data_IF_965126641005
#
_entry.id   IF_965126641005
#
_cell.length_a   1.000
_cell.length_b   1.000
_cell.length_c   1.000
_cell.angle_alpha   90.00
_cell.angle_beta   90.00
_cell.angle_gamma   90.00
#
_symmetry.space_group_name_H-M   'P 1'
#
loop_
_entity.id
_entity.type
_entity.pdbx_description
1 polymer ?
#
# COMPACT_ATOMS: atom_id res chain seq x y z
N UNK A 1 -18.79 -49.07 38.70
CA UNK A 1 -18.59 -47.92 38.18
C UNK A 1 -17.84 -48.53 36.54
N UNK A 2 -18.30 -48.54 35.66
CA UNK A 2 -17.67 -49.57 33.82
C UNK A 2 -18.68 -49.70 33.42
N UNK A 3 -19.69 -48.57 33.14
CA UNK A 3 -20.92 -48.61 31.92
C UNK A 3 -21.08 -47.30 31.42
N UNK A 4 -20.13 -46.21 31.64
CA UNK A 4 -20.58 -44.62 30.72
C UNK A 4 -19.42 -44.94 29.48
N UNK A 5 -18.80 -45.48 28.62
CA UNK A 5 -18.05 -45.98 27.61
C UNK A 5 -18.21 -46.19 26.76
N UNK A 6 -19.48 -46.52 26.86
CA UNK A 6 -20.03 -47.45 25.62
C UNK A 6 -20.88 -46.33 24.35
N UNK A 7 -21.30 -45.91 25.67
CA UNK A 7 -22.78 -44.97 24.74
C UNK A 7 -22.18 -43.66 24.33
N UNK A 8 -20.80 -42.74 24.14
CA UNK A 8 -20.03 -41.48 24.20
C UNK A 8 -19.57 -42.39 22.75
N UNK A 9 -19.10 -43.63 22.71
CA UNK A 9 -18.52 -43.73 21.08
C UNK A 9 -19.34 -43.70 20.20
N UNK A 10 -20.76 -44.47 20.68
CA UNK A 10 -21.67 -44.70 19.73
C UNK A 10 -22.31 -43.28 18.64
N UNK A 11 -22.58 -42.21 20.13
CA UNK A 11 -22.73 -41.12 20.21
C UNK A 11 -22.11 -40.25 18.60
N UNK A 12 -20.68 -40.07 18.78
CA UNK A 12 -19.52 -39.82 18.07
C UNK A 12 -19.31 -40.59 16.97
N UNK A 13 -19.94 -41.72 16.58
CA UNK A 13 -20.09 -42.47 15.45
C UNK A 13 -21.33 -41.95 14.52
N UNK A 14 -22.23 -41.00 14.77
CA UNK A 14 -23.52 -40.80 14.55
C UNK A 14 -22.87 -38.90 14.51
N UNK A 15 -22.30 -38.85 15.09
CA UNK A 15 -21.94 -36.82 14.92
C UNK A 15 -20.85 -37.02 13.55
N UNK A 16 -20.18 -38.03 13.03
CA UNK A 16 -19.09 -38.27 12.03
C UNK A 16 -19.79 -38.05 10.71
N UNK A 17 -21.78 -38.42 10.78
CA UNK A 17 -22.37 -37.85 9.58
C UNK A 17 -22.47 -36.37 9.61
N UNK A 18 -21.55 -35.81 9.59
CA UNK A 18 -21.74 -34.51 8.95
C UNK A 18 -22.02 -34.68 7.58
N UNK A 19 -23.02 -34.41 7.09
CA UNK A 19 -23.63 -35.14 5.74
C UNK A 19 -22.82 -34.81 4.36
N UNK A 20 -21.50 -35.09 4.27
CA UNK A 20 -21.03 -34.77 2.87
C UNK A 20 -21.77 -34.98 1.63
N UNK A 21 -22.59 -33.62 1.27
CA UNK A 21 -23.52 -34.09 0.33
C UNK A 21 -22.65 -34.59 -0.86
N UNK A 22 -22.84 -35.97 -1.45
CA UNK A 22 -22.33 -36.29 -2.19
C UNK A 22 -22.23 -35.74 -3.71
N UNK A 23 -21.21 -35.10 -3.95
CA UNK A 23 -21.32 -34.40 -5.39
C UNK A 23 -21.20 -36.01 -6.33
N UNK A 24 -22.17 -35.41 -7.38
CA UNK A 24 -22.06 -37.12 -7.89
C UNK A 24 -22.53 -35.85 -9.65
N UNK A 25 -22.00 -36.42 -10.77
CA UNK A 25 -22.70 -35.97 -12.29
C UNK A 25 -23.63 -35.17 -11.90
N UNK A 26 -24.89 -36.25 -11.84
CA UNK A 26 -26.38 -35.96 -11.28
C UNK A 26 -27.13 -34.75 -10.82
N UNK A 27 -25.61 -33.80 -10.40
CA UNK A 27 -26.26 -32.59 -9.52
C UNK A 27 -25.82 -31.56 -10.58
N UNK A 28 -24.94 -32.13 -12.07
CA UNK A 28 -24.45 -30.71 -12.72
C UNK A 28 -25.66 -30.19 -13.44
N UNK A 29 -26.07 -29.05 -13.90
CA UNK A 29 -26.73 -28.66 -14.14
C UNK A 29 -26.79 -28.22 -15.88
N UNK A 30 -27.67 -28.52 -16.82
CA UNK A 30 -28.17 -28.65 -17.90
C UNK A 30 -27.13 -27.92 -18.79
N UNK A 31 -26.95 -26.46 -18.78
CA UNK A 31 -25.89 -25.66 -18.96
C UNK A 31 -24.45 -26.14 -18.27
N UNK A 32 -24.00 -26.74 -17.51
CA UNK A 32 -22.50 -27.22 -17.08
C UNK A 32 -22.32 -28.18 -17.96
N UNK A 33 -23.67 -29.46 -18.18
CA UNK A 33 -23.34 -30.56 -19.01
C UNK A 33 -22.78 -30.56 -20.50
N UNK A 34 -23.77 -29.31 -20.70
CA UNK A 34 -23.22 -28.96 -22.28
C UNK A 34 -21.90 -28.59 -22.75
N UNK A 35 -21.32 -27.55 -21.80
CA UNK A 35 -19.83 -26.86 -21.54
C UNK A 35 -19.24 -28.25 -21.24
N UNK A 36 -19.35 -29.32 -20.61
CA UNK A 36 -18.52 -30.49 -20.49
C UNK A 36 -18.33 -31.59 -21.57
N UNK A 37 -19.56 -31.68 -22.21
CA UNK A 37 -19.63 -32.48 -23.59
C UNK A 37 -19.11 -31.56 -24.66
N UNK A 38 -19.11 -30.46 -24.90
CA UNK A 38 -18.18 -29.75 -25.68
C UNK A 38 -16.88 -29.69 -25.72
N UNK A 39 -16.44 -29.24 -24.10
CA UNK A 39 -14.84 -29.60 -23.96
C UNK A 39 -14.44 -31.21 -23.58
N UNK A 40 -14.62 -31.88 -23.75
CA UNK A 40 -14.15 -33.22 -23.21
C UNK A 40 -13.50 -33.44 -24.62
N UNK A 41 -13.60 -33.76 -25.75
CA UNK A 41 -13.59 -34.27 -27.31
C UNK A 41 -12.48 -33.03 -27.61
N UNK A 42 -12.82 -31.76 -27.20
CA UNK A 42 -11.88 -30.78 -27.62
C UNK A 42 -10.51 -31.07 -26.83
N UNK A 43 -10.29 -31.68 -25.49
CA UNK A 43 -9.18 -31.87 -24.60
C UNK A 43 -8.55 -33.47 -24.94
N UNK A 44 -9.28 -34.29 -26.32
CA UNK A 44 -8.27 -35.41 -26.16
C UNK A 44 -8.67 -36.50 -25.39
N UNK A 45 -9.96 -36.48 -24.30
CA UNK A 45 -10.47 -37.24 -23.82
C UNK A 45 -11.69 -38.02 -24.14
N UNK A 46 -11.82 -38.95 -23.84
CA UNK A 46 -13.37 -39.80 -24.30
C UNK A 46 -14.40 -39.64 -23.01
N UNK A 47 -15.27 -39.39 -23.57
CA UNK A 47 -16.56 -39.32 -22.33
C UNK A 47 -16.74 -40.17 -21.12
N UNK A 48 -16.32 -41.57 -21.60
CA UNK A 48 -16.45 -42.27 -21.17
C UNK A 48 -15.04 -42.56 -19.77
N UNK A 49 -13.86 -41.78 -20.28
CA UNK A 49 -12.64 -42.00 -19.23
C UNK A 49 -12.65 -40.70 -18.07
N UNK A 50 -13.19 -40.97 -17.10
CA UNK A 50 -12.55 -40.22 -15.89
C UNK A 50 -11.03 -39.52 -16.01
N UNK A 51 -10.71 -40.99 -15.59
CA UNK A 51 -9.12 -40.92 -15.83
C UNK A 51 -8.23 -40.01 -16.84
N UNK A 52 -8.49 -39.53 -17.72
CA UNK A 52 -8.17 -38.96 -18.44
C UNK A 52 -8.54 -37.54 -18.08
N UNK A 53 -9.99 -37.80 -17.89
CA UNK A 53 -10.65 -36.26 -17.87
C UNK A 53 -9.79 -35.60 -16.68
N UNK A 54 -9.66 -36.55 -15.95
CA UNK A 54 -8.56 -35.94 -14.40
C UNK A 54 -7.33 -35.48 -14.55
N UNK A 55 -6.61 -36.29 -15.26
CA UNK A 55 -5.07 -35.50 -15.52
C UNK A 55 -5.15 -34.90 -16.62
N UNK A 56 -6.29 -34.50 -17.32
CA UNK A 56 -5.98 -33.41 -18.27
C UNK A 56 -6.09 -32.34 -17.54
N UNK A 57 -4.72 -31.30 -17.98
CA UNK A 57 -4.10 -29.86 -18.06
C UNK A 57 -5.24 -28.98 -18.82
N UNK A 58 -5.63 -29.51 -20.02
CA UNK A 58 -6.55 -28.73 -20.70
C UNK A 58 -8.08 -28.15 -20.29
N UNK A 59 -8.68 -29.56 -20.04
CA UNK A 59 -10.12 -29.53 -19.90
C UNK A 59 -10.29 -28.60 -18.87
N UNK A 60 -10.23 -28.17 -17.69
CA UNK A 60 -10.26 -27.20 -17.04
C UNK A 60 -10.52 -25.86 -17.72
N UNK A 61 -9.63 -25.60 -18.31
CA UNK A 61 -9.67 -24.00 -19.53
C UNK A 61 -10.16 -23.76 -20.53
N UNK A 62 -10.64 -25.09 -21.24
CA UNK A 62 -11.61 -25.45 -22.07
C UNK A 62 -13.21 -24.96 -21.33
N UNK A 63 -13.74 -26.14 -20.34
CA UNK A 63 -14.98 -26.20 -19.72
C UNK A 63 -15.25 -24.64 -18.92
N UNK A 64 -14.36 -23.86 -18.35
CA UNK A 64 -14.50 -22.64 -17.81
C UNK A 64 -14.36 -21.52 -18.57
N UNK A 65 -13.92 -21.87 -19.87
CA UNK A 65 -14.41 -20.59 -20.63
C UNK A 65 -15.40 -20.67 -21.39
N UNK A 66 -16.24 -22.00 -21.73
CA UNK A 66 -17.56 -22.57 -22.27
C UNK A 66 -18.62 -22.05 -20.49
N UNK A 67 -18.29 -21.95 -19.32
CA UNK A 67 -18.93 -21.75 -18.47
C UNK A 67 -18.94 -20.63 -18.25
N UNK A 68 -17.91 -19.47 -18.82
CA UNK A 68 -18.25 -18.32 -18.40
C UNK A 68 -18.67 -17.17 -19.54
N UNK A 69 -18.81 -17.74 -20.70
CA UNK A 69 -19.54 -17.04 -22.05
C UNK A 69 -21.31 -17.94 -21.56
N UNK A 70 -21.89 -18.50 -21.02
CA UNK A 70 -22.78 -19.19 -21.35
C UNK A 70 -23.57 -19.87 -20.50
N UNK A 71 -22.78 -19.74 -18.87
CA UNK A 71 -23.98 -20.18 -18.00
C UNK A 71 -23.57 -19.31 -16.67
N UNK A 72 -24.20 -19.50 -15.25
CA UNK A 72 -24.06 -19.04 -14.24
C UNK A 72 -22.88 -19.18 -13.28
N UNK A 73 -22.47 -18.23 -12.36
CA UNK A 73 -21.35 -18.51 -11.41
C UNK A 73 -21.71 -19.25 -10.40
N UNK A 74 -23.26 -20.15 -10.22
CA UNK A 74 -23.77 -20.82 -9.38
C UNK A 74 -23.21 -22.23 -10.43
N UNK A 75 -23.61 -22.37 -11.77
CA UNK A 75 -23.65 -23.64 -12.31
C UNK A 75 -21.83 -23.79 -12.59
N UNK A 76 -20.97 -22.85 -12.70
CA UNK A 76 -19.75 -22.59 -12.37
C UNK A 76 -19.09 -23.73 -11.22
N UNK A 77 -19.00 -23.16 -10.05
CA UNK A 77 -19.34 -23.86 -8.99
C UNK A 77 -19.89 -25.26 -8.83
N UNK A 78 -20.98 -25.18 -9.11
CA UNK A 78 -21.32 -26.80 -9.34
C UNK A 78 -20.69 -28.10 -9.85
N UNK A 79 -20.28 -27.55 -11.32
CA UNK A 79 -19.23 -28.55 -11.81
C UNK A 79 -17.81 -28.61 -11.50
N UNK A 80 -17.21 -27.08 -10.84
CA UNK A 80 -15.91 -27.49 -10.03
C UNK A 80 -16.14 -28.41 -9.19
N UNK A 81 -17.00 -28.12 -7.95
CA UNK A 81 -17.58 -29.00 -7.01
C UNK A 81 -17.26 -30.65 -7.26
N UNK A 82 -18.68 -30.94 -8.46
CA UNK A 82 -18.53 -32.48 -9.00
C UNK A 82 -16.99 -32.95 -9.72
N UNK A 83 -16.25 -31.98 -9.91
CA UNK A 83 -15.17 -32.60 -10.97
C UNK A 83 -14.19 -32.74 -9.37
N UNK A 84 -14.07 -32.04 -8.56
CA UNK A 84 -13.64 -32.14 -7.16
C UNK A 84 -13.82 -33.56 -7.08
N UNK A 85 -14.69 -33.65 -6.66
CA UNK A 85 -15.43 -35.46 -5.93
C UNK A 85 -14.99 -36.42 -7.20
N UNK A 86 -15.52 -35.70 -8.29
CA UNK A 86 -14.94 -37.37 -9.35
C UNK A 86 -13.19 -37.29 -9.70
N UNK A 87 -12.84 -36.37 -9.52
CA UNK A 87 -11.20 -36.32 -9.53
C UNK A 87 -10.78 -36.58 -8.26
N UNK A 88 -11.16 -36.59 -7.02
CA UNK A 88 -10.25 -37.05 -5.90
C UNK A 88 -9.54 -35.27 -5.64
N UNK A 89 -9.73 -34.20 -5.88
CA UNK A 89 -8.65 -33.08 -6.09
C UNK A 89 -8.81 -32.62 -4.51
N UNK A 90 -7.41 -32.15 -4.11
CA UNK A 90 -6.76 -32.04 -3.22
C UNK A 90 -7.79 -30.50 -2.65
N UNK A 91 -7.73 -30.67 -1.13
CA UNK A 91 -8.78 -29.34 -0.52
C UNK A 91 -7.47 -28.48 0.34
N UNK A 92 -6.82 -27.94 0.13
CA UNK A 92 -6.06 -26.98 0.63
C UNK A 92 -6.62 -25.87 1.58
N UNK A 93 -6.30 -25.38 2.21
CA UNK A 93 -6.30 -23.97 3.20
C UNK A 93 -5.48 -23.34 3.28
N UNK A 94 -5.70 -21.57 2.40
CA UNK A 94 -4.22 -20.80 2.92
C UNK A 94 -5.00 -19.84 3.17
N UNK A 95 -6.83 -19.24 3.80
CA UNK A 95 -7.25 -18.09 4.33
C UNK A 95 -6.20 -18.23 5.77
N UNK A 96 -6.12 -18.87 6.37
CA UNK A 96 -5.53 -18.84 7.94
C UNK A 96 -4.10 -17.88 7.62
N UNK A 97 -3.30 -18.05 6.50
CA UNK A 97 -2.41 -17.67 5.88
C UNK A 97 -2.13 -16.20 5.90
N UNK A 98 -3.58 -16.04 4.88
CA UNK A 98 -3.68 -14.77 4.80
C UNK A 98 -4.22 -13.73 5.64
N UNK A 99 -5.02 -14.04 6.52
CA UNK A 99 -5.83 -13.56 7.67
C UNK A 99 -4.31 -13.13 8.79
N UNK A 100 -3.68 -13.70 9.01
CA UNK A 100 -2.25 -13.88 9.58
C UNK A 100 -1.54 -13.04 9.05
N UNK A 101 -0.75 -12.91 7.66
CA UNK A 101 -0.02 -12.07 7.09
C UNK A 101 -0.55 -10.71 7.22
N UNK A 102 -1.73 -10.48 6.74
CA UNK A 102 -2.98 -9.13 7.00
C UNK A 102 -2.81 -8.38 7.95
N UNK A 103 -3.40 -9.28 8.96
CA UNK A 103 -3.61 -8.65 10.54
C UNK A 103 -2.12 -8.36 10.79
N UNK A 104 -1.20 -8.83 10.89
CA UNK A 104 0.38 -8.52 11.32
C UNK A 104 0.71 -7.48 10.72
N UNK A 105 0.88 -7.30 9.56
CA UNK A 105 1.45 -6.44 8.75
C UNK A 105 0.58 -4.72 9.13
N UNK A 106 -0.81 -5.42 9.02
CA UNK A 106 -1.41 -3.69 9.02
C UNK A 106 -1.30 -3.23 10.60
N UNK A 107 -0.87 -4.03 11.67
CA UNK A 107 -0.68 -3.79 13.00
C UNK A 107 0.87 -3.30 13.13
N UNK A 108 1.85 -3.88 12.46
CA UNK A 108 2.70 -3.01 12.55
C UNK A 108 3.29 -1.59 11.68
N UNK A 109 2.08 -1.56 10.59
CA UNK A 109 2.27 -0.43 10.27
C UNK A 109 1.73 0.46 10.91
N UNK A 110 0.15 0.31 11.94
CA UNK A 110 0.03 1.23 12.52
C UNK A 110 0.60 1.26 13.44
N UNK A 111 1.10 0.60 14.51
CA UNK A 111 2.30 0.93 15.27
C UNK A 111 3.17 1.83 15.23
N UNK A 112 4.06 1.75 13.89
CA UNK A 112 4.77 2.54 13.62
C UNK A 112 4.11 3.94 13.05
N UNK A 113 3.05 3.87 12.67
CA UNK A 113 2.48 5.27 12.23
C UNK A 113 2.39 5.82 13.77
N UNK A 114 1.59 5.37 14.44
CA UNK A 114 1.71 5.96 15.92
C UNK A 114 2.77 6.77 16.47
N UNK A 115 3.98 5.36 15.85
CA UNK A 115 4.65 5.70 17.02
C UNK A 115 5.78 7.33 16.25
N UNK A 116 5.34 7.52 14.92
CA UNK A 116 5.87 8.34 14.01
C UNK A 116 5.66 10.04 15.05
N UNK A 117 3.26 9.48 14.70
CA UNK A 117 2.41 10.72 15.15
C UNK A 117 3.65 11.30 16.45
N UNK A 118 3.76 10.74 17.52
CA UNK A 118 3.97 10.57 19.25
C UNK A 118 5.46 11.59 19.14
N UNK A 119 6.04 10.92 18.13
CA UNK A 119 7.92 11.30 17.67
C UNK A 119 7.80 12.45 17.28
N UNK A 120 6.77 12.94 16.28
CA UNK A 120 6.14 14.61 16.30
C UNK A 120 6.15 15.12 16.74
N UNK A 121 4.95 14.77 17.81
CA UNK A 121 4.47 16.00 18.72
C UNK A 121 5.45 16.06 19.62
N UNK A 122 6.12 15.28 20.34
CA UNK A 122 6.78 15.18 21.54
C UNK A 122 8.59 16.08 20.91
N UNK A 123 8.98 15.69 20.03
CA UNK A 123 10.34 16.06 19.20
C UNK A 123 10.40 17.64 18.90
N UNK A 124 9.33 17.51 17.45
CA UNK A 124 9.16 18.78 17.06
C UNK A 124 8.31 19.76 16.68
N UNK A 125 7.66 19.30 17.86
CA UNK A 125 5.99 20.49 17.93
C UNK A 125 5.33 21.04 17.52
N UNK A 126 5.36 20.63 16.24
CA UNK A 126 4.90 20.52 14.29
C UNK A 126 4.36 19.44 14.07
N UNK A 127 3.04 19.29 13.68
CA UNK A 127 2.92 18.49 12.78
C UNK A 127 2.54 18.74 11.07
N UNK A 128 3.54 18.74 10.30
CA UNK A 128 3.35 18.75 8.98
C UNK A 128 2.15 18.09 8.19
N UNK A 129 2.16 18.70 7.18
CA UNK A 129 1.06 18.10 6.05
C UNK A 129 1.49 16.62 5.63
N UNK A 130 2.28 16.43 5.70
CA UNK A 130 2.95 15.22 5.55
C UNK A 130 2.60 14.05 6.32
N UNK A 131 2.46 14.06 7.88
CA UNK A 131 2.06 13.52 8.47
C UNK A 131 0.46 13.54 8.62
N UNK A 132 -0.59 14.41 8.53
CA UNK A 132 -1.77 14.33 8.27
C UNK A 132 -2.14 13.14 6.92
N UNK A 133 -1.59 13.65 5.85
CA UNK A 133 -1.32 12.90 4.59
C UNK A 133 -1.44 11.47 4.66
N UNK A 134 -0.22 10.89 5.62
CA UNK A 134 0.22 9.56 5.93
C UNK A 134 -1.46 9.14 6.75
N UNK A 135 -1.41 9.54 8.01
CA UNK A 135 -2.27 9.31 9.06
C UNK A 135 -4.34 9.10 8.29
N UNK A 136 -4.34 10.02 6.88
CA UNK A 136 -5.24 9.65 6.09
C UNK A 136 -5.14 8.15 5.60
N UNK A 137 -3.70 8.33 5.03
CA UNK A 137 -3.24 6.72 4.27
C UNK A 137 -3.31 5.48 5.22
N UNK A 138 -3.28 5.98 6.21
CA UNK A 138 -3.67 4.45 7.59
C UNK A 138 -5.04 4.56 7.51
N UNK A 139 -6.02 5.61 7.79
CA UNK A 139 -7.61 5.08 7.77
C UNK A 139 -7.95 4.92 6.31
N UNK A 140 -7.05 5.19 5.48
CA UNK A 140 -8.19 4.47 3.90
C UNK A 140 -7.47 3.10 3.90
N UNK A 141 -6.41 2.44 4.60
CA UNK A 141 -5.68 1.39 4.65
C UNK A 141 -7.08 0.60 5.26
N UNK A 142 -7.32 0.50 6.58
CA UNK A 142 -8.63 -0.20 7.06
C UNK A 142 -9.53 -0.55 6.54
N UNK A 143 -10.63 -0.30 5.86
CA UNK A 143 -11.21 -1.12 5.08
C UNK A 143 -10.88 -2.10 4.04
N UNK A 144 -9.74 -1.43 3.47
CA UNK A 144 -9.26 -2.79 2.24
C UNK A 144 -8.19 -3.84 3.33
N UNK A 145 -7.81 -3.93 4.48
CA UNK A 145 -7.55 -4.50 5.31
C UNK A 145 -8.89 -5.26 6.13
N UNK A 146 -9.93 -4.58 6.05
CA UNK A 146 -10.95 -5.29 6.67
C UNK A 146 -11.61 -6.59 5.97
N UNK A 147 -11.70 -5.90 4.46
CA UNK A 147 -12.32 -6.41 3.21
C UNK A 147 -11.74 -7.71 2.56
N UNK A 148 -10.48 -7.27 2.57
CA UNK A 148 -9.49 -8.89 2.40
C UNK A 148 -9.63 -9.94 3.62
N UNK A 149 -9.65 -9.93 4.97
CA UNK A 149 -9.86 -10.59 6.39
C UNK A 149 -11.15 -10.94 6.18
N UNK A 150 -11.99 -10.28 5.22
CA UNK A 150 -13.85 -10.85 5.47
C UNK A 150 -14.08 -11.43 4.03
N UNK A 151 -13.53 -11.35 3.23
CA UNK A 151 -12.91 -12.34 2.02
C UNK A 151 -12.38 -13.76 2.87
N UNK A 152 -11.15 -13.37 3.13
CA UNK A 152 -10.64 -15.00 3.51
C UNK A 152 -11.68 -15.77 4.61
N UNK A 153 -12.28 -15.43 5.77
CA UNK A 153 -13.13 -15.78 6.50
C UNK A 153 -14.38 -16.48 5.58
N UNK A 154 -14.44 -15.99 4.32
CA UNK A 154 -15.56 -16.02 3.11
C UNK A 154 -15.28 -17.26 2.92
N UNK A 155 -14.09 -18.02 2.64
CA UNK A 155 -13.61 -19.07 2.03
C UNK A 155 -12.75 -18.67 0.70
N UNK A 156 -12.01 -16.85 0.76
CA UNK A 156 -10.85 -17.04 -0.64
C UNK A 156 -9.61 -17.52 0.71
N UNK A 157 -8.66 -18.20 -0.58
CA UNK A 157 -7.54 -19.26 -0.32
C UNK A 157 -7.93 -21.24 -0.13
N UNK A 158 -9.29 -21.34 -0.79
CA UNK A 158 -9.08 -22.19 -0.98
C UNK A 158 -9.83 -22.38 -2.66
N UNK A 159 -9.92 -23.53 -3.07
CA UNK A 159 -10.25 -23.62 -4.47
C UNK A 159 -11.58 -23.63 -4.46
N UNK A 160 -12.15 -22.91 -5.82
CA UNK A 160 -13.64 -22.72 -5.93
C UNK A 160 -14.70 -23.81 -5.58
N UNK A 161 -14.22 -25.43 -5.78
CA UNK A 161 -15.20 -26.65 -5.35
C UNK A 161 -15.22 -26.29 -3.40
N UNK A 162 -14.15 -25.64 -2.83
CA UNK A 162 -14.65 -25.51 -1.73
C UNK A 162 -15.41 -24.49 -1.33
N UNK A 163 -15.95 -23.85 -2.06
CA UNK A 163 -16.50 -22.54 -1.80
C UNK A 163 -18.06 -22.75 -0.86
N UNK A 164 -18.77 -21.87 -0.33
CA UNK A 164 -19.82 -22.45 0.03
C UNK A 164 -20.87 -21.70 -0.91
N UNK A 165 -22.56 -21.88 -1.43
CA UNK A 165 -23.06 -21.13 -2.59
C UNK A 165 -23.03 -19.71 -2.28
N UNK A 166 -23.26 -19.15 -2.95
CA UNK A 166 -22.96 -17.70 -3.29
C UNK A 166 -21.65 -16.88 -2.56
N UNK A 167 -20.71 -17.71 -1.93
CA UNK A 167 -19.54 -17.43 -1.35
C UNK A 167 -19.11 -16.48 -2.50
N UNK A 168 -18.57 -17.34 -3.51
CA UNK A 168 -17.79 -16.33 -4.82
C UNK A 168 -18.47 -14.65 -5.22
N UNK A 169 -19.50 -14.84 -5.19
CA UNK A 169 -20.13 -13.42 -5.48
C UNK A 169 -19.30 -12.48 -4.09
N UNK A 170 -19.71 -12.86 -3.11
CA UNK A 170 -19.27 -12.26 -2.01
C UNK A 170 -17.72 -11.91 -1.69
N UNK A 171 -16.63 -12.74 -1.86
CA UNK A 171 -15.45 -12.98 -2.38
C UNK A 171 -15.19 -11.79 -3.23
N UNK A 172 -15.67 -12.19 -4.68
CA UNK A 172 -15.32 -11.06 -5.78
C UNK A 172 -15.80 -9.47 -5.33
N UNK A 173 -17.03 -9.24 -4.59
CA UNK A 173 -17.16 -8.13 -4.36
C UNK A 173 -16.29 -7.66 -3.29
N UNK A 174 -15.88 -8.51 -2.39
CA UNK A 174 -14.88 -7.71 -1.09
C UNK A 174 -13.49 -7.71 -1.49
N UNK A 175 -13.20 -8.10 -2.70
CA UNK A 175 -12.00 -7.79 -3.60
C UNK A 175 -11.64 -6.69 -4.38
N UNK A 176 -13.19 -6.38 -5.29
CA UNK A 176 -13.27 -4.77 -5.81
C UNK A 176 -13.18 -3.78 -4.59
N UNK A 177 -13.88 -4.10 -3.58
CA UNK A 177 -13.66 -3.30 -2.47
C UNK A 177 -12.51 -2.76 -2.03
N UNK A 178 -11.60 -3.65 -1.61
CA UNK A 178 -10.27 -3.64 -1.36
C UNK A 178 -9.17 -3.31 -2.01
N UNK A 179 -9.24 -3.42 -3.60
CA UNK A 179 -8.57 -3.36 -4.71
C UNK A 179 -8.91 -1.07 -4.68
N UNK A 180 -9.82 -1.38 -4.78
CA UNK A 180 -10.28 0.43 -5.06
C UNK A 180 -9.69 1.09 -3.61
N UNK A 181 -10.10 0.90 -2.37
CA UNK A 181 -9.24 1.58 -1.47
C UNK A 181 -7.55 1.06 -1.51
N UNK A 182 -7.13 -0.04 -2.11
CA UNK A 182 -5.96 -0.19 -2.45
C UNK A 182 -5.00 0.88 -3.09
N UNK A 183 -5.39 1.18 -4.00
CA UNK A 183 -5.32 2.49 -5.48
C UNK A 183 -4.69 3.65 -4.62
N UNK A 184 -6.25 4.09 -4.00
CA UNK A 184 -6.12 5.60 -3.25
C UNK A 184 -5.18 5.54 -1.86
N UNK A 185 -4.93 4.51 -1.40
CA UNK A 185 -3.86 4.30 0.14
C UNK A 185 -2.32 4.28 -0.12
N UNK A 186 -2.17 3.49 -1.90
CA UNK A 186 -0.68 3.55 -2.00
C UNK A 186 -0.60 4.72 -2.54
N UNK A 187 -1.25 5.58 -3.10
CA UNK A 187 -0.81 6.87 -3.89
C UNK A 187 -0.86 8.30 -2.44
N UNK A 188 -1.91 8.00 -1.68
CA UNK A 188 -1.59 8.72 -0.46
C UNK A 188 -0.30 8.40 0.24
N UNK A 189 -0.02 7.56 0.78
CA UNK A 189 1.67 7.12 1.17
C UNK A 189 2.41 7.86 0.55
N UNK A 190 2.47 7.79 -0.87
CA UNK A 190 4.15 8.01 -1.88
C UNK A 190 3.75 9.30 -1.70
N UNK A 191 2.81 10.08 -1.70
CA UNK A 191 2.64 11.19 -2.12
C UNK A 191 2.87 12.17 -0.41
N UNK A 192 2.37 11.69 0.73
CA UNK A 192 3.28 11.88 2.16
C UNK A 192 5.11 12.37 2.43
N UNK A 193 5.21 10.93 1.51
CA UNK A 193 6.51 10.56 1.50
C UNK A 193 7.39 12.06 0.44
N UNK A 194 6.74 12.42 -0.48
CA UNK A 194 7.37 13.28 -1.40
C UNK A 194 7.01 14.67 -0.89
N UNK A 195 5.69 15.13 -0.12
CA UNK A 195 5.62 16.17 1.02
C UNK A 195 6.40 16.56 1.81
N UNK A 196 6.87 15.12 2.61
CA UNK A 196 8.14 15.43 3.63
C UNK A 196 9.59 15.77 2.59
N UNK A 197 9.69 15.18 1.19
CA UNK A 197 11.03 15.92 0.78
C UNK A 197 11.18 16.99 0.40
N UNK A 198 9.85 17.84 0.13
CA UNK A 198 9.74 19.06 0.34
C UNK A 198 10.17 20.17 1.37
N UNK A 199 9.51 19.26 2.31
CA UNK A 199 10.11 20.26 3.92
C UNK A 199 11.47 19.47 4.10
N UNK A 200 12.37 18.78 4.14
CA UNK A 200 13.97 18.44 4.23
C UNK A 200 14.31 19.04 3.03
N UNK A 201 14.50 18.82 2.26
CA UNK A 201 15.55 19.34 1.37
C UNK A 201 14.64 20.77 0.48
N UNK A 202 15.88 21.82 0.85
CA UNK A 202 14.99 23.24 0.50
C UNK A 202 15.79 23.53 -0.62
N UNK A 203 16.16 22.77 -1.73
CA UNK A 203 17.22 22.78 -2.99
C UNK A 203 16.11 23.08 -3.96
N UNK A 204 16.08 23.89 -4.82
CA UNK A 204 14.73 24.53 -5.58
C UNK A 204 14.66 22.86 -6.71
N UNK A 205 15.93 22.80 -7.68
CA UNK A 205 15.37 21.50 -8.09
C UNK A 205 14.68 20.28 -8.12
N UNK A 206 15.05 20.25 -6.48
CA UNK A 206 14.40 18.82 -5.72
C UNK A 206 12.89 19.22 -5.61
N UNK A 207 12.40 20.66 -5.05
CA UNK A 207 11.03 21.29 -4.89
C UNK A 207 10.51 20.82 -6.50
N UNK A 208 10.75 21.47 -7.64
CA UNK A 208 10.32 21.31 -8.75
C UNK A 208 9.77 20.05 -9.27
N UNK A 209 10.93 18.90 -8.76
CA UNK A 209 11.11 17.41 -8.97
C UNK A 209 9.92 16.67 -8.53
N UNK A 210 9.92 17.25 -6.82
CA UNK A 210 9.06 16.55 -5.99
C UNK A 210 7.53 17.52 -6.87
N UNK A 211 7.36 18.54 -6.80
CA UNK A 211 6.04 18.84 -7.20
C UNK A 211 5.28 18.07 -8.58
N UNK A 212 6.44 18.39 -9.43
CA UNK A 212 6.03 16.89 -10.67
C UNK A 212 5.71 15.74 -10.47
N UNK A 213 6.46 15.10 -10.01
CA UNK A 213 5.77 13.42 -9.39
C UNK A 213 4.74 13.72 -8.55
N UNK A 214 4.69 14.73 -7.57
CA UNK A 214 3.38 14.45 -6.91
C UNK A 214 1.91 14.33 -8.14
N UNK A 215 2.26 16.03 -9.01
CA UNK A 215 1.43 16.14 -9.79
C UNK A 215 1.12 14.38 -11.04
N UNK A 216 2.10 13.58 -11.25
CA UNK A 216 2.04 12.79 -11.86
C UNK A 216 1.34 11.42 -11.00
N UNK A 217 1.66 11.14 -9.93
CA UNK A 217 1.23 10.31 -9.28
C UNK A 217 -0.65 10.77 -9.17
N UNK A 218 -0.98 11.79 -8.69
CA UNK A 218 -2.37 12.08 -8.53
C UNK A 218 -3.10 12.13 -10.01
N UNK A 219 -2.39 12.56 -10.72
CA UNK A 219 -3.02 11.97 -12.28
C UNK A 219 -3.41 10.82 -12.38
N UNK A 220 -2.23 10.03 -12.55
CA UNK A 220 -2.31 8.79 -12.87
C UNK A 220 -3.26 7.86 -11.88
N UNK A 221 -3.30 8.23 -10.59
CA UNK A 221 -3.89 7.22 -9.88
C UNK A 221 -5.77 7.74 -10.19
N UNK A 222 -5.99 8.98 -10.08
CA UNK A 222 -6.95 9.32 -10.88
C UNK A 222 -7.86 8.57 -11.99
N UNK A 223 -6.56 8.49 -12.91
CA UNK A 223 -7.39 7.80 -14.31
C UNK A 223 -7.18 6.15 -14.16
N UNK A 224 -6.73 5.54 -12.65
CA UNK A 224 -6.38 4.26 -12.43
C UNK A 224 -7.59 3.87 -11.64
N UNK A 225 -7.90 4.70 -10.81
CA UNK A 225 -9.28 4.80 -9.57
C UNK A 225 -10.39 4.58 -10.70
N UNK A 226 -10.38 5.29 -11.56
CA UNK A 226 -11.71 5.41 -12.40
C UNK A 226 -11.52 4.48 -13.69
N UNK A 227 -11.19 4.01 -13.81
CA UNK A 227 -10.93 2.41 -14.80
C UNK A 227 -11.12 1.41 -13.36
N UNK A 228 -10.57 0.99 -12.74
CA UNK A 228 -10.82 0.30 -11.65
C UNK A 228 -12.32 0.18 -11.20
N UNK A 229 -13.13 1.12 -10.55
CA UNK A 229 -13.79 1.76 -10.66
C UNK A 229 -15.00 1.08 -11.34
N UNK A 230 -14.91 1.98 -12.73
CA UNK A 230 -15.48 1.10 -13.71
C UNK A 230 -15.26 0.42 -14.43
N UNK A 231 -14.98 -0.50 -14.26
CA UNK A 231 -13.88 -1.90 -15.27
C UNK A 231 -15.17 -2.35 -16.20
N UNK A 232 -16.68 -2.34 -15.41
CA UNK A 232 -17.52 -3.07 -15.67
C UNK A 232 -18.39 -2.23 -15.90
N UNK A 233 -19.46 -2.10 -17.08
CA UNK A 233 -21.03 -1.94 -17.54
C UNK A 233 -21.52 -3.02 -17.74
N UNK A 234 -22.10 -3.21 -16.82
CA UNK A 234 -23.01 -2.22 -15.47
C UNK A 234 -21.91 -2.75 -14.29
N UNK A 235 -21.13 -1.73 -13.27
CA UNK A 235 -20.09 -1.97 -12.53
C UNK A 235 -20.73 -3.35 -11.57
N UNK A 236 -21.96 -3.66 -11.24
CA UNK A 236 -22.18 -4.80 -10.95
C UNK A 236 -21.50 -6.30 -11.29
N UNK A 237 -21.47 -6.20 -12.65
CA UNK A 237 -21.14 -7.40 -13.49
C UNK A 237 -19.44 -7.52 -13.05
N UNK A 238 -18.91 -6.64 -12.74
CA UNK A 238 -17.51 -7.59 -11.71
C UNK A 238 -17.60 -8.77 -11.02
N UNK A 239 -18.53 -8.56 -9.85
CA UNK A 239 -18.57 -9.41 -9.20
C UNK A 239 -19.95 -10.32 -9.17
N UNK A 240 -20.81 -9.91 -10.15
CA UNK A 240 -21.99 -10.69 -10.49
C UNK A 240 -21.86 -11.01 -11.90
N UNK A 241 -21.34 -12.16 -12.49
CA UNK A 241 -21.17 -12.37 -13.66
C UNK A 241 -22.56 -12.93 -14.50
N UNK A 242 -23.60 -13.08 -13.49
CA UNK A 242 -25.00 -13.84 -14.14
C UNK A 242 -25.32 -12.72 -14.96
N UNK A 243 -25.24 -11.41 -14.87
CA UNK A 243 -25.59 -10.23 -15.72
C UNK A 243 -25.46 -10.23 -17.27
N UNK A 244 -26.65 -11.05 -18.22
CA UNK A 244 -26.39 -10.93 -19.56
C UNK A 244 -26.24 -9.52 -20.59
N UNK A 245 -25.16 -9.36 -21.35
CA UNK A 245 -25.23 -8.63 -21.62
C UNK A 245 -23.87 -7.58 -21.13
N UNK A 246 -23.62 -8.12 -20.24
CA UNK A 246 -22.49 -7.04 -19.36
C UNK A 246 -21.33 -6.91 -19.87
N UNK A 247 -20.44 -5.92 -19.99
CA UNK A 247 -18.73 -5.88 -20.50
C UNK A 247 -17.80 -5.54 -19.34
N UNK A 248 -16.38 -5.79 -19.38
CA UNK A 248 -15.49 -5.31 -18.74
C UNK A 248 -14.27 -5.40 -19.66
N UNK A 249 -13.86 -4.10 -19.61
CA UNK A 249 -12.37 -3.82 -19.86
C UNK A 249 -11.51 -4.94 -19.66
N UNK A 250 -10.35 -5.15 -20.10
CA UNK A 250 -9.18 -6.55 -19.45
C UNK A 250 -8.78 -6.41 -18.46
N UNK A 251 -9.30 -6.49 -16.65
CA UNK A 251 -8.72 -6.32 -15.69
C UNK A 251 -7.29 -6.70 -15.36
N UNK A 252 -7.17 -7.44 -15.82
CA UNK A 252 -5.57 -8.18 -15.96
C UNK A 252 -4.46 -7.73 -16.42
N UNK A 253 -5.05 -6.77 -17.77
CA UNK A 253 -3.72 -5.44 -18.37
C UNK A 253 -4.15 -4.41 -17.62
N UNK A 254 -5.07 -3.84 -16.86
CA UNK A 254 -5.38 -2.70 -15.74
C UNK A 254 -4.32 -2.97 -14.56
N UNK A 255 -4.40 -4.06 -14.26
CA UNK A 255 -3.56 -4.83 -13.09
C UNK A 255 -1.98 -4.43 -13.68
N UNK A 256 -1.55 -5.00 -14.27
CA UNK A 256 -0.10 -4.65 -15.21
C UNK A 256 0.37 -3.11 -15.11
N UNK A 257 -0.91 -2.33 -15.58
CA UNK A 257 -0.22 -1.14 -16.23
C UNK A 257 -0.53 -0.40 -14.33
N UNK A 258 -1.11 -0.77 -13.18
CA UNK A 258 -1.17 -0.15 -12.26
C UNK A 258 -0.22 -0.35 -11.42
N UNK A 259 0.07 -1.61 -11.86
CA UNK A 259 1.57 -2.20 -11.12
C UNK A 259 3.17 -1.78 -11.62
N UNK A 260 2.95 -1.56 -13.20
CA UNK A 260 3.93 -0.31 -13.64
C UNK A 260 3.82 0.98 -13.57
N UNK A 261 2.82 0.86 -12.69
CA UNK A 261 3.17 3.12 -13.18
C UNK A 261 3.54 3.02 -11.33
N UNK A 262 3.61 2.48 -10.77
CA UNK A 262 3.82 1.76 -9.15
C UNK A 262 5.36 1.54 -9.05
N UNK A 263 5.36 0.82 -9.68
CA UNK A 263 7.45 0.79 -10.08
C UNK A 263 8.00 2.01 -10.50
N UNK A 264 7.24 2.52 -11.29
CA UNK A 264 7.98 3.76 -12.06
C UNK A 264 8.05 4.75 -10.87
N UNK A 265 7.21 5.35 -10.38
CA UNK A 265 6.67 6.12 -9.29
C UNK A 265 7.57 5.81 -8.23
N UNK A 266 7.81 4.84 -7.33
CA UNK A 266 9.11 4.08 -6.90
C UNK A 266 10.34 4.38 -7.12
N UNK A 267 10.49 3.57 -8.16
CA UNK A 267 11.90 4.42 -9.08
C UNK A 267 12.10 6.05 -8.81
N UNK A 268 11.35 6.91 -9.40
CA UNK A 268 11.16 8.78 -8.96
C UNK A 268 10.99 9.05 -7.60
N UNK A 269 10.76 8.35 -6.88
CA UNK A 269 10.55 8.76 -5.20
C UNK A 269 12.35 8.35 -4.89
N UNK A 270 12.61 7.58 -5.45
CA UNK A 270 14.29 7.00 -5.16
C UNK A 270 15.54 7.73 -5.59
N UNK A 271 15.08 8.17 -6.85
CA UNK A 271 15.84 8.89 -7.89
C UNK A 271 16.07 10.36 -7.16
N UNK A 272 14.82 10.78 -6.85
CA UNK A 272 14.60 12.05 -6.15
C UNK A 272 15.93 12.75 -5.21
N UNK A 273 16.40 12.58 -4.37
CA UNK A 273 16.95 12.78 -3.57
C UNK A 273 18.57 12.46 -4.17
N UNK A 274 18.82 11.35 -4.97
CA UNK A 274 20.48 10.84 -5.30
C UNK A 274 21.30 12.51 -6.19
N UNK A 275 21.04 13.54 -6.96
CA UNK A 275 21.46 13.86 -7.24
C UNK A 275 22.31 15.28 -6.63
N UNK A 276 21.15 15.63 -5.23
CA UNK A 276 21.57 16.95 -4.18
C UNK A 276 22.42 15.85 -3.36
N UNK A 277 23.23 14.51 -3.02
CA UNK A 277 23.89 13.62 -2.26
C UNK A 277 25.04 13.60 -2.99
N UNK A 278 25.14 13.57 -4.20
CA UNK A 278 26.35 13.21 -4.83
C UNK A 278 26.84 14.31 -5.03
N UNK A 279 26.31 15.60 -5.01
CA UNK A 279 27.18 17.19 -5.22
C UNK A 279 27.44 17.53 -3.84
N UNK A 280 27.09 16.94 -2.67
CA UNK A 280 27.27 17.46 -0.68
C UNK A 280 28.36 16.60 -0.56
N UNK A 281 29.43 17.19 0.37
CA UNK A 281 30.53 16.67 1.21
C UNK A 281 30.00 16.70 2.02
N UNK A 282 29.01 15.89 2.49
CA UNK A 282 29.00 15.06 4.03
C UNK A 282 29.64 14.38 4.91
N UNK A 283 29.88 14.50 5.69
CA UNK A 283 30.72 13.94 6.58
C UNK A 283 29.59 12.53 7.09
N UNK A 284 30.99 11.49 7.03
CA UNK A 284 30.20 10.05 6.88
C UNK A 284 29.13 9.93 8.04
N UNK A 285 28.41 9.98 9.18
CA UNK A 285 27.00 10.46 10.34
C UNK A 285 25.98 10.37 9.18
N UNK A 286 26.52 11.26 8.26
CA UNK A 286 24.65 11.71 7.44
C UNK A 286 24.91 10.86 5.92
N UNK A 287 26.26 10.66 5.57
CA UNK A 287 25.69 9.65 4.44
C UNK A 287 25.29 8.24 4.80
N UNK A 288 25.72 8.14 5.94
CA UNK A 288 24.95 6.72 6.59
C UNK A 288 23.01 6.75 6.47
N UNK A 289 22.79 8.10 7.05
CA UNK A 289 21.53 7.87 7.00
C UNK A 289 20.91 8.24 5.95
N UNK A 290 21.29 9.02 4.81
CA UNK A 290 21.17 8.91 3.52
C UNK A 290 20.99 7.58 2.61
N UNK A 291 22.38 6.82 2.92
CA UNK A 291 22.00 5.64 2.75
C UNK A 291 21.05 4.25 3.10
N UNK A 292 20.70 4.75 4.56
CA UNK A 292 19.44 3.91 5.16
C UNK A 292 17.93 4.66 4.41
N UNK A 293 17.70 5.91 4.02
CA UNK A 293 17.04 6.34 3.16
C UNK A 293 16.26 5.39 1.61
N UNK A 294 17.22 5.60 1.12
CA UNK A 294 17.84 4.88 -0.24
C UNK A 294 17.26 3.56 -0.42
N UNK A 295 18.09 2.66 0.77
CA UNK A 295 17.75 1.02 0.99
C UNK A 295 16.07 0.75 1.16
N UNK A 296 15.28 1.71 2.11
CA UNK A 296 14.23 1.87 2.49
C UNK A 296 13.66 1.62 0.96
N UNK A 297 13.59 3.25 0.31
CA UNK A 297 12.95 3.18 -0.93
C UNK A 297 12.96 1.87 -2.34
N UNK A 298 14.42 1.57 -2.19
CA UNK A 298 14.74 0.09 -2.86
C UNK A 298 13.88 -0.68 -2.80
N UNK A 299 13.53 -1.14 -1.58
CA UNK A 299 13.00 -2.21 -1.24
C UNK A 299 11.25 -2.21 -1.47
N UNK A 300 10.70 -1.03 -1.37
CA UNK A 300 9.48 -1.15 -2.18
C UNK A 300 9.50 -1.11 -3.39
N UNK A 301 10.61 -0.54 -4.27
CA UNK A 301 10.42 -1.13 -5.65
C UNK A 301 10.59 -2.68 -5.75
N UNK A 302 11.15 -3.46 -5.06
CA UNK A 302 11.55 -4.86 -5.06
C UNK A 302 10.23 -5.10 -5.22
N UNK A 303 9.15 -5.23 -4.21
CA UNK A 303 8.10 -5.23 -3.41
C UNK A 303 6.97 -5.36 -4.88
N UNK A 304 7.12 -3.74 -4.88
CA UNK A 304 5.87 -3.76 -6.33
C UNK A 304 6.55 -4.63 -7.70
N UNK A 305 7.66 -5.00 -7.58
CA UNK A 305 8.00 -5.77 -8.42
C UNK A 305 7.55 -7.25 -8.70
N UNK A 306 7.84 -7.78 -7.78
CA UNK A 306 7.56 -9.58 -7.26
C UNK A 306 5.98 -9.27 -7.08
N UNK A 307 4.87 -8.03 -6.92
CA UNK A 307 3.44 -8.43 -7.22
C UNK A 307 3.56 -8.35 -8.91
N UNK A 308 4.12 -6.95 -9.26
CA UNK A 308 3.69 -7.52 -10.77
C UNK A 308 4.29 -9.06 -11.61
N UNK A 309 5.27 -9.84 -10.58
CA UNK A 309 5.39 -11.20 -11.28
C UNK A 309 4.28 -11.79 -10.59
N UNK A 310 4.44 -12.03 -10.06
CA UNK A 310 2.73 -12.81 -9.27
C UNK A 310 1.34 -12.20 -10.34
N UNK A 311 0.64 -11.41 -10.31
CA UNK A 311 -0.20 -11.37 -11.23
C UNK A 311 0.15 -11.87 -12.97
N UNK A 312 1.50 -11.21 -13.53
CA UNK A 312 1.71 -12.17 -14.74
C UNK A 312 1.35 -13.68 -14.45
N UNK A 313 2.18 -14.27 -13.29
CA UNK A 313 2.22 -15.51 -12.95
C UNK A 313 0.03 -15.97 -13.06
N UNK A 314 -0.60 -15.65 -12.37
CA UNK A 314 -1.70 -15.79 -12.16
C UNK A 314 -2.92 -15.02 -12.71
N UNK A 315 -2.55 -14.33 -13.82
CA UNK A 315 -3.78 -13.39 -14.29
C UNK A 315 -4.60 -13.85 -15.30
N UNK A 316 -3.62 -14.68 -15.92
CA UNK A 316 -5.20 -15.83 -16.65
C UNK A 316 -5.62 -17.17 -15.80
N UNK A 317 -5.49 -16.86 -14.69
CA UNK A 317 -6.06 -18.70 -14.12
C UNK A 317 -7.54 -18.31 -13.76
N UNK A 318 -8.16 -19.34 -14.17
CA UNK A 318 -9.40 -20.08 -13.65
C UNK A 318 -10.51 -20.21 -12.11
N UNK A 319 -8.85 -20.23 -11.58
CA UNK A 319 -9.56 -20.73 -9.88
C UNK A 319 -8.88 -19.56 -9.50
N UNK A 320 -9.81 -17.95 -9.23
CA UNK A 320 -9.55 -16.86 -9.18
C UNK A 320 -9.65 -16.94 -7.26
N UNK A 321 -10.02 -17.54 -6.76
CA UNK A 321 -9.86 -17.82 -5.41
C UNK A 321 -8.63 -18.56 -5.11
N UNK A 322 -8.19 -19.45 -5.31
CA UNK A 322 -6.91 -19.79 -4.89
C UNK A 322 -5.92 -19.10 -5.58
N UNK A 323 -5.49 -19.11 -6.84
CA UNK A 323 -4.41 -18.54 -7.45
C UNK A 323 -4.15 -16.75 -6.86
N UNK A 324 -4.85 -16.02 -6.49
CA UNK A 324 -5.13 -14.54 -6.51
C UNK A 324 -4.61 -14.52 -5.01
N UNK A 325 -4.38 -15.37 -4.24
CA UNK A 325 -3.63 -15.13 -2.54
C UNK A 325 -2.42 -14.64 -2.92
N UNK A 326 -1.78 -14.75 -3.66
CA UNK A 326 -0.17 -14.43 -3.80
C UNK A 326 -0.22 -12.79 -3.82
N UNK A 327 -1.23 -12.54 -5.03
CA UNK A 327 -1.47 -11.67 -5.58
C UNK A 327 -2.13 -10.21 -4.45
N UNK A 328 -2.68 -10.88 -3.87
CA UNK A 328 -3.75 -10.40 -2.43
C UNK A 328 -2.26 -10.07 -1.61
N UNK A 329 -1.27 -11.33 -0.98
CA UNK A 329 -0.33 -10.92 -0.05
C UNK A 329 0.56 -10.09 -0.47
N UNK A 330 1.00 -9.84 -1.66
CA UNK A 330 1.98 -8.62 -1.75
C UNK A 330 1.52 -7.56 -1.91
N UNK A 331 -0.09 -7.74 -2.63
CA UNK A 331 -0.33 -6.36 -2.29
C UNK A 331 -0.43 -5.67 -1.03
N UNK A 332 -0.94 -6.46 -0.39
CA UNK A 332 -0.98 -6.02 1.49
C UNK A 332 0.87 -5.90 2.03
N UNK A 333 1.55 -6.62 1.57
CA UNK A 333 2.84 -6.30 1.88
C UNK A 333 3.24 -5.25 1.06
N UNK A 334 3.23 -4.86 0.20
CA UNK A 334 3.35 -2.95 -0.52
C UNK A 334 2.75 -2.59 0.01
N UNK A 335 1.80 -1.99 0.44
CA UNK A 335 1.05 -1.17 1.55
C UNK A 335 1.78 -1.18 2.35
N UNK A 336 1.45 -2.11 3.36
CA UNK A 336 2.62 -2.31 4.60
C UNK A 336 4.46 -1.51 4.65
N UNK A 337 4.63 -1.78 3.93
CA UNK A 337 6.05 -1.92 3.74
C UNK A 337 5.79 -0.38 2.80
N UNK A 338 5.31 0.36 2.16
CA UNK A 338 5.44 1.95 1.90
C UNK A 338 4.43 2.53 2.71
N UNK A 339 3.82 2.32 4.21
CA UNK A 339 3.36 3.14 5.22
C UNK A 339 5.10 3.23 6.32
N UNK A 340 5.43 1.72 6.32
CA UNK A 340 6.44 1.67 7.50
C UNK A 340 7.70 2.26 6.90
N UNK A 341 7.88 2.40 5.49
CA UNK A 341 9.20 3.24 4.93
C UNK A 341 8.84 4.54 4.66
N UNK A 342 7.67 4.78 4.75
CA UNK A 342 7.47 6.54 4.66
C UNK A 342 7.59 7.40 6.04
N UNK A 343 7.70 6.28 7.50
CA UNK A 343 7.86 6.36 9.04
C UNK A 343 9.57 6.62 9.13
N UNK A 344 10.25 5.88 8.27
CA UNK A 344 11.84 5.75 8.72
C UNK A 344 12.35 7.10 8.95
N UNK A 345 12.12 8.11 7.81
CA UNK A 345 13.28 9.62 8.11
C UNK A 345 12.76 10.61 9.30
N UNK A 346 11.25 10.41 9.84
CA UNK A 346 11.14 10.77 11.31
C UNK A 346 11.71 10.33 12.30
N UNK A 347 11.56 8.68 12.06
CA UNK A 347 12.17 7.93 13.29
C UNK A 347 13.70 7.86 13.45
N UNK A 348 14.36 8.23 11.91
CA UNK A 348 15.96 8.68 12.22
C UNK A 348 16.00 9.83 12.82
N UNK A 349 15.02 10.81 12.93
CA UNK A 349 15.59 12.28 13.71
C UNK A 349 15.05 11.68 15.26
N UNK A 350 14.16 11.35 15.40
CA UNK A 350 13.72 10.96 16.61
C UNK A 350 15.08 9.90 17.32
N UNK A 351 15.78 9.04 16.71
CA UNK A 351 17.09 8.48 17.17
C UNK A 351 18.15 9.22 18.11
N UNK A 352 18.19 10.00 17.05
CA UNK A 352 19.72 11.23 16.72
C UNK A 352 18.47 12.00 17.85
N UNK A 353 17.32 12.42 18.26
CA UNK A 353 17.71 13.27 19.61
C UNK A 353 17.81 12.43 20.76
N UNK A 354 17.45 11.12 20.98
CA UNK A 354 17.15 10.53 22.12
C UNK A 354 18.32 9.77 22.44
N UNK A 355 19.33 9.43 21.40
CA UNK A 355 20.76 8.96 21.86
C UNK A 355 21.60 9.66 21.32
N UNK A 356 21.92 11.40 22.14
CA UNK A 356 23.33 11.94 21.79
C UNK A 356 24.23 11.54 22.28
N UNK A 357 24.18 10.95 23.67
CA UNK A 357 25.35 10.78 24.31
C UNK A 357 25.83 9.20 24.28
N UNK A 358 25.03 8.13 24.33
CA UNK A 358 25.47 7.02 25.62
C UNK A 358 27.10 6.48 24.59
N UNK A 359 27.00 6.07 23.05
CA UNK A 359 27.76 5.09 22.41
C UNK A 359 28.77 5.83 22.23
N UNK A 360 29.07 7.15 21.94
CA UNK A 360 30.47 7.79 21.62
C UNK A 360 31.87 7.34 23.19
N UNK A 361 31.17 7.08 24.42
CA UNK A 361 31.90 7.21 25.59
C UNK A 361 32.58 5.99 25.41
N UNK A 362 32.01 5.10 24.99
CA UNK A 362 32.53 3.55 25.55
C UNK A 362 33.99 3.43 24.54
N UNK A 363 34.12 3.92 23.09
CA UNK A 363 35.23 3.70 22.36
C UNK A 363 36.51 4.40 22.35
N UNK A 364 36.10 5.72 23.98
CA UNK A 364 37.71 6.21 23.28
C UNK A 364 38.66 5.94 24.87
N UNK A 365 38.53 4.57 24.81
CA UNK A 365 39.30 3.85 26.70
C UNK A 365 40.06 2.47 25.86
N UNK A 366 40.48 2.89 24.82
CA UNK A 366 41.78 1.98 24.45
C UNK A 366 43.14 2.54 24.32
N UNK A 367 44.38 2.96 24.91
CA UNK A 367 45.46 3.33 24.91
C UNK A 367 45.92 4.32 23.96
N UNK A 368 46.35 4.90 24.92
CA UNK A 368 47.90 5.60 25.01
C UNK A 368 48.62 5.36 26.19
N UNK A 369 49.64 4.32 25.89
CA UNK A 369 50.74 4.31 26.79
C UNK A 369 51.21 5.49 27.12
N UNK A 370 51.81 6.23 28.41
CA UNK A 370 52.50 7.30 29.02
C UNK A 370 54.07 7.12 28.39
N UNK A 371 54.49 7.81 27.54
CA UNK A 371 55.90 7.98 27.19
C UNK A 371 56.33 8.96 28.41
N UNK A 372 57.55 8.69 29.46
CA UNK A 372 58.22 9.18 30.02
C UNK A 372 59.17 10.16 29.49
N UNK A 373 58.94 11.64 29.82
CA UNK A 373 60.26 12.26 29.96
C UNK A 373 59.93 13.62 30.50
N UNK A 374 60.90 14.48 31.20
CA UNK A 374 61.10 14.38 32.19
C UNK A 374 60.84 16.10 32.41
N UNK A 375 60.39 17.03 33.36
CA UNK A 375 60.26 17.70 34.16
C UNK A 375 60.91 19.48 32.91
N UNK A 376 60.20 20.13 32.87
CA UNK A 376 60.48 21.88 33.29
C UNK A 376 59.32 22.51 33.83
N UNK A 377 59.36 23.79 34.53
CA UNK A 377 58.37 24.11 35.44
C UNK A 377 58.05 25.54 35.02
N UNK A 378 56.71 26.00 35.63
CA UNK A 378 56.23 27.33 35.25
C UNK A 378 55.21 27.86 34.22
N UNK A 379 53.94 27.19 34.17
CA UNK A 379 53.00 28.81 34.38
C UNK A 379 52.03 28.15 34.16
N UNK A 380 50.60 28.51 34.70
CA UNK A 380 49.24 29.09 33.94
C UNK A 380 48.29 27.93 33.32
N UNK A 381 47.91 27.09 34.60
CA UNK A 381 46.38 26.60 34.25
C UNK A 381 45.75 27.77 33.65
N UNK A 382 45.43 27.20 32.42
CA UNK A 382 43.58 27.47 31.76
C UNK A 382 43.93 27.18 30.46
N UNK A 383 43.26 25.99 29.81
CA UNK A 383 42.73 24.78 28.88
C UNK A 383 42.23 24.97 28.43
N UNK A 384 41.28 25.36 27.17
CA UNK A 384 40.32 24.69 26.12
C UNK A 384 38.83 25.35 26.54
N UNK A 385 38.11 25.95 26.07
CA UNK A 385 36.94 26.01 25.69
C UNK A 385 36.54 26.40 24.53
N UNK A 386 37.07 26.23 23.49
CA UNK A 386 36.56 26.88 21.99
C UNK A 386 36.06 26.25 21.26
N UNK A 387 35.24 24.72 21.78
CA UNK A 387 34.47 24.00 20.32
C UNK A 387 32.90 23.74 20.75
N UNK A 388 32.46 24.89 21.27
CA UNK A 388 31.15 24.83 21.12
C UNK A 388 30.03 26.09 21.04
N UNK A 389 30.67 27.24 20.43
CA UNK A 389 30.04 28.34 20.06
C UNK A 389 29.50 28.20 18.68
N UNK A 390 30.34 27.70 18.16
CA UNK A 390 30.04 27.42 16.77
C UNK A 390 28.55 26.78 15.63
N UNK A 391 27.60 26.43 17.52
CA UNK A 391 26.36 25.41 16.61
C UNK A 391 25.49 26.40 17.15
N UNK A 392 25.47 27.49 18.25
CA UNK A 392 24.37 28.44 18.52
C UNK A 392 24.56 29.95 18.03
N UNK A 393 25.50 29.62 16.88
CA UNK A 393 25.21 31.01 16.46
C UNK A 393 24.32 30.48 15.08
N UNK A 394 23.90 29.73 14.40
CA UNK A 394 23.24 29.18 13.59
C UNK A 394 21.85 29.09 13.49
N UNK A 395 21.56 29.18 15.00
CA UNK A 395 20.07 29.29 15.61
C UNK A 395 19.87 30.35 15.43
N UNK A 396 20.80 31.77 16.00
CA UNK A 396 20.79 32.69 15.76
C UNK A 396 20.30 33.71 15.15
N UNK A 397 20.88 33.37 13.79
CA UNK A 397 20.56 33.98 12.48
C UNK A 397 18.93 33.51 11.98
N UNK A 398 18.70 32.42 12.27
CA UNK A 398 17.66 32.09 12.07
C UNK A 398 16.18 33.23 12.76
N UNK A 399 16.74 33.23 13.91
CA UNK A 399 15.38 34.48 14.64
C UNK A 399 15.75 35.36 14.49
N UNK A 400 16.79 36.29 13.53
CA UNK A 400 17.28 37.34 13.42
C UNK A 400 16.43 38.15 12.54
N UNK A 401 16.17 37.02 11.60
CA UNK A 401 15.29 37.60 9.99
C UNK A 401 14.04 37.33 10.35
N UNK A 402 13.17 37.20 11.26
CA UNK A 402 11.66 37.44 11.20
C UNK A 402 11.46 38.20 12.21
N UNK A 403 12.20 39.27 12.36
CA UNK A 403 11.87 40.32 13.37
C UNK A 403 12.00 42.13 13.32
N UNK A 404 11.90 41.90 11.47
CA UNK A 404 12.82 42.96 10.96
C UNK A 404 11.23 43.15 10.13
N UNK A 405 9.73 44.06 10.69
CA UNK A 405 9.10 44.15 9.73
C UNK A 405 9.18 45.79 10.30
N UNK A 406 9.32 46.63 9.50
CA UNK A 406 9.09 48.26 10.26
C UNK A 406 7.75 48.51 11.14
N UNK A 407 7.65 49.56 11.87
CA UNK A 407 6.47 49.64 12.58
C UNK A 407 5.57 50.57 11.36
N UNK A 408 4.14 50.40 11.68
CA UNK A 408 3.10 51.06 10.99
C UNK A 408 3.04 52.51 11.40
N UNK A 409 3.07 53.58 10.95
CA UNK A 409 3.13 54.93 11.18
C UNK A 409 1.77 55.43 11.42
N UNK A 410 1.30 55.64 12.76
CA UNK A 410 -0.02 56.11 12.86
C UNK A 410 -0.52 57.73 11.66
N UNK A 411 -1.58 57.32 11.54
CA UNK A 411 -2.04 58.66 10.58
C UNK A 411 -1.93 59.84 11.34
N UNK A 412 -1.54 61.39 10.29
CA UNK A 412 -1.04 62.47 10.83
C UNK A 412 -2.85 63.38 10.97
N UNK A 413 -3.13 63.75 11.65
CA UNK A 413 -4.34 64.43 11.24
C UNK A 413 -4.01 65.59 10.40
N UNK A 414 -5.02 66.13 9.06
CA UNK A 414 -5.10 66.33 8.32
C UNK A 414 -4.33 67.88 8.57
N UNK A 415 -4.16 68.76 8.04
CA UNK A 415 -3.88 69.93 7.58
C UNK A 415 -4.81 71.02 7.03
N UNK A 416 -5.54 71.81 7.62
CA UNK A 416 -6.42 72.66 7.31
C UNK A 416 -6.23 73.72 6.17
N UNK A 417 -6.63 73.14 4.66
CA UNK A 417 -6.27 73.98 3.59
C UNK A 417 -7.39 74.85 3.32
N UNK A 418 -7.85 76.32 3.73
CA UNK A 418 -8.73 76.74 2.99
C UNK A 418 -8.65 77.14 1.99
N UNK A 419 -9.13 76.84 0.78
CA UNK A 419 -9.30 77.18 -0.80
C UNK A 419 -10.74 77.24 -1.23
N UNK A 420 -10.74 78.23 -1.48
CA UNK A 420 -12.06 79.09 -2.21
C UNK A 420 -12.84 78.35 -3.32
N UNK A 421 -14.35 77.91 -3.23
CA UNK A 421 -14.85 77.28 -4.33
C UNK A 421 -15.18 78.18 -5.13
N UNK A 422 -14.97 78.12 -6.43
CA UNK A 422 -15.38 78.77 -7.62
C UNK A 422 -15.08 77.66 -8.49
N UNK A 423 -15.64 76.87 -9.63
CA UNK A 423 -17.01 76.83 -9.67
C UNK A 423 -17.31 76.56 -11.30
N UNK A 424 -17.22 75.73 -12.00
CA UNK A 424 -16.93 75.64 -13.52
C UNK A 424 -17.99 74.22 -13.52
N UNK A 425 -19.10 74.43 -14.14
CA UNK A 425 -19.85 73.65 -15.46
C UNK A 425 -19.64 72.11 -15.68
N UNK A 426 -20.97 71.63 -16.08
CA UNK A 426 -21.67 71.11 -17.03
C UNK A 426 -21.13 70.06 -18.12
N UNK A 427 -22.18 68.38 -18.58
CA UNK A 427 -22.03 68.40 -19.34
C UNK A 427 -21.00 67.21 -19.84
N UNK A 428 -21.34 65.65 -20.12
CA UNK A 428 -22.92 64.83 -20.51
C UNK A 428 -22.74 63.47 -21.38
N UNK A 429 -23.17 62.85 -21.47
CA UNK A 429 -23.84 61.85 -22.34
C UNK A 429 -22.79 60.51 -22.03
N UNK A 430 -23.11 59.06 -21.56
CA UNK A 430 -23.89 58.24 -22.60
C UNK A 430 -23.67 57.58 -24.11
N UNK A 431 -23.70 55.82 -23.99
CA UNK A 431 -23.60 55.26 -25.46
C UNK A 431 -22.50 54.19 -24.52
N UNK A 432 -23.28 52.73 -23.67
CA UNK A 432 -23.25 51.44 -25.47
C UNK A 432 -22.31 50.76 -25.87
N UNK A 433 -21.84 49.82 -25.52
CA UNK A 433 -21.95 48.77 -26.58
C UNK A 433 -21.54 47.54 -25.41
#
# INVERSE_FOLDING_TARGET
MRLHGGVFISILALLSAVGAQQWSIANITTCGLSCLVESIPKSNCSLADSACQCKSKILPALTSACLLENCTMHDQLIVAKVQAATCNLPHPDRSAELIIVTATLFAVAFFVTILRLISRMWVSSTIGIDDWTLSMALLLSVPSTAFTISMANGGFGRHLWDLADGGLLKILRSLYIAESFYVVTLASTKISVLLLYLRIFPHQSVRYAAIATIGMIAISTTIIFFMTVFSCHPVTFFWNRDIRGGTCINVNKLAYANSAMSIIQDLLIVALPLPVLAKLNMGRKKKIGVGFMFAVGSFGCVVSMIRLKSLLSFGNSLDPSWDYVNVVIWTTVELAIAIVCSCFPALRNLLIHIYPRTFLSSIRHTSDKPVSTPMDSNTGRRRANHAQEGFVELQQMSDSQVSEMPPEVPPKDPPIVTTANKGWHRAGSSGEL
#
